data_IF_358620609402
#
_entry.id   IF_358620609402
#
_cell.length_a   1.000
_cell.length_b   1.000
_cell.length_c   1.000
_cell.angle_alpha   90.00
_cell.angle_beta   90.00
_cell.angle_gamma   90.00
#
_symmetry.space_group_name_H-M   'P 1'
#
loop_
_entity.id
_entity.type
_entity.pdbx_description
1 polymer ?
#
# COMPACT_ATOMS: atom_id res chain seq x y z
N UNK A 1 7.57 1.17 4.86
CA UNK A 1 8.40 1.99 5.34
C UNK A 1 7.96 2.77 6.67
N UNK A 2 8.21 2.92 7.76
CA UNK A 2 7.84 3.97 9.07
C UNK A 2 7.74 5.07 8.26
N UNK A 3 6.17 5.70 8.31
CA UNK A 3 5.89 6.85 8.06
C UNK A 3 6.50 8.16 9.06
N UNK A 4 7.23 9.13 9.00
CA UNK A 4 7.66 10.18 9.55
C UNK A 4 7.80 11.28 8.69
N UNK A 5 7.02 11.89 9.38
CA UNK A 5 5.93 13.13 8.89
C UNK A 5 7.42 14.63 8.81
N UNK A 6 8.41 14.53 9.91
CA UNK A 6 9.30 15.22 10.21
C UNK A 6 10.76 15.26 9.00
N UNK A 7 10.37 13.93 8.13
CA UNK A 7 11.61 14.25 7.16
C UNK A 7 11.07 14.35 5.84
N UNK A 8 9.52 15.16 5.79
CA UNK A 8 9.38 15.33 4.21
C UNK A 8 9.09 16.80 4.59
N UNK A 9 9.26 17.09 3.23
CA UNK A 9 9.57 18.84 3.08
C UNK A 9 7.66 19.41 3.30
N UNK A 10 8.20 20.98 3.61
CA UNK A 10 6.58 21.30 4.04
C UNK A 10 5.75 21.68 2.65
N UNK A 11 6.27 21.43 1.56
CA UNK A 11 5.55 21.62 0.07
C UNK A 11 4.76 19.86 0.00
N UNK A 12 5.06 18.87 0.84
CA UNK A 12 4.95 17.93 0.29
C UNK A 12 3.28 17.30 -0.09
N UNK A 13 2.63 18.13 1.03
CA UNK A 13 1.03 17.97 0.56
C UNK A 13 0.52 18.87 -0.55
N UNK A 14 0.71 19.97 -0.50
CA UNK A 14 0.40 21.22 -1.48
C UNK A 14 1.06 20.96 -3.46
N UNK A 15 1.99 20.18 -3.40
CA UNK A 15 2.89 20.35 -4.58
C UNK A 15 3.21 18.68 -4.88
N UNK A 16 4.52 18.22 -4.33
CA UNK A 16 5.16 17.11 -4.73
C UNK A 16 4.00 15.76 -4.53
N UNK A 17 3.11 15.48 -3.77
CA UNK A 17 1.88 14.34 -3.61
C UNK A 17 1.64 14.90 -4.98
N UNK A 18 0.10 16.13 -4.85
CA UNK A 18 -0.46 16.08 -5.88
C UNK A 18 0.74 15.86 -7.64
N UNK A 19 1.60 16.76 -7.58
CA UNK A 19 2.43 16.44 -8.72
C UNK A 19 2.68 14.92 -9.41
N UNK A 20 3.37 14.20 -8.24
CA UNK A 20 3.00 12.77 -8.41
C UNK A 20 2.07 11.72 -8.41
N UNK A 21 0.99 11.89 -8.16
CA UNK A 21 -0.05 11.76 -8.78
C UNK A 21 -0.58 12.26 -10.44
N UNK A 22 -0.72 13.40 -10.37
CA UNK A 22 -0.98 13.86 -11.67
C UNK A 22 0.10 13.16 -12.73
N UNK A 23 1.08 12.79 -12.91
CA UNK A 23 2.49 12.31 -13.35
C UNK A 23 2.27 11.09 -13.84
N UNK A 24 1.48 10.14 -12.86
CA UNK A 24 0.97 8.85 -12.58
C UNK A 24 -0.04 8.83 -12.86
N UNK A 25 -1.16 9.06 -13.26
CA UNK A 25 -2.21 9.68 -14.58
C UNK A 25 -3.48 8.96 -13.16
N UNK A 26 -2.97 9.52 -11.69
CA UNK A 26 -3.79 9.20 -10.95
C UNK A 26 -4.22 7.39 -10.95
N UNK A 27 -3.24 6.64 -11.19
CA UNK A 27 -3.09 5.64 -11.34
C UNK A 27 -1.59 4.57 -10.39
N UNK A 28 -1.91 3.73 -9.77
CA UNK A 28 -0.96 2.57 -9.58
C UNK A 28 0.35 2.54 -10.26
N UNK A 29 1.57 3.01 -10.27
CA UNK A 29 2.87 3.04 -11.02
C UNK A 29 3.02 1.06 -11.18
N UNK A 30 2.76 0.41 -10.43
CA UNK A 30 2.83 -1.02 -10.49
C UNK A 30 2.09 -2.04 -11.47
N UNK A 31 0.36 -1.43 -11.04
CA UNK A 31 -0.32 -2.54 -11.63
C UNK A 31 -1.53 -1.63 -11.67
N UNK A 32 -1.30 -0.24 -12.68
CA UNK A 32 -2.26 0.31 -13.45
C UNK A 32 -3.40 0.91 -12.62
N UNK A 33 -4.04 0.39 -11.69
CA UNK A 33 -5.00 0.51 -10.75
C UNK A 33 -5.61 1.90 -10.73
N UNK A 34 -6.28 2.55 -11.00
CA UNK A 34 -6.92 4.18 -10.75
C UNK A 34 -7.15 4.48 -9.68
N UNK A 35 -7.31 5.41 -9.07
CA UNK A 35 -7.45 5.81 -7.17
C UNK A 35 -8.87 5.77 -7.00
N UNK A 36 -9.14 5.87 -6.16
CA UNK A 36 -10.54 5.94 -5.15
C UNK A 36 -11.66 5.12 -5.73
N UNK A 37 -11.07 4.04 -6.82
CA UNK A 37 -12.27 2.98 -7.34
C UNK A 37 -12.12 2.18 -6.07
N UNK A 38 -13.90 1.57 -6.38
CA UNK A 38 -14.67 0.85 -4.82
C UNK A 38 -14.79 -0.24 -5.69
N UNK A 39 -14.45 -1.67 -4.66
CA UNK A 39 -14.56 -2.87 -5.36
C UNK A 39 -13.80 -3.72 -4.39
N UNK A 40 -13.84 -5.04 -5.04
CA UNK A 40 -13.35 -6.39 -4.09
C UNK A 40 -11.49 -6.84 -5.29
N UNK A 41 -10.73 -7.39 -3.79
CA UNK A 41 -9.78 -7.75 -4.51
C UNK A 41 -9.84 -9.45 -4.18
N UNK A 42 -9.96 -10.15 -5.67
CA UNK A 42 -10.38 -11.31 -5.27
C UNK A 42 -9.19 -12.23 -5.35
N UNK A 43 -8.79 -13.43 -4.67
CA UNK A 43 -7.58 -14.15 -4.13
C UNK A 43 -6.55 -14.22 -5.49
N UNK A 44 -7.01 -14.97 -6.71
CA UNK A 44 -6.05 -14.23 -8.00
C UNK A 44 -4.87 -13.06 -7.74
N UNK A 45 -6.00 -12.22 -7.23
CA UNK A 45 -5.07 -10.52 -7.05
C UNK A 45 -5.96 -9.39 -7.93
N UNK A 46 -7.15 -9.85 -8.78
CA UNK A 46 -7.63 -9.25 -9.37
C UNK A 46 -8.77 -8.12 -9.09
N UNK A 47 -9.11 -7.21 -9.55
CA UNK A 47 -9.61 -5.92 -8.87
C UNK A 47 -11.23 -6.11 -9.61
N UNK A 48 -12.00 -5.90 -8.94
CA UNK A 48 -13.68 -5.88 -9.43
C UNK A 48 -14.32 -4.98 -8.79
N UNK A 49 -14.78 -3.69 -9.97
CA UNK A 49 -15.67 -3.15 -9.13
C UNK A 49 -17.22 -3.37 -8.95
N UNK A 50 -18.41 -2.96 -8.11
CA UNK A 50 -19.39 -4.40 -7.73
C UNK A 50 -19.75 -4.16 -9.56
N UNK A 51 -19.89 -3.03 -10.41
CA UNK A 51 -20.57 -2.72 -11.80
C UNK A 51 -19.82 -4.06 -12.72
N UNK A 52 -18.41 -3.96 -12.89
CA UNK A 52 -18.03 -5.73 -13.65
C UNK A 52 -18.10 -6.69 -12.79
N UNK A 53 -18.33 -7.16 -11.86
CA UNK A 53 -19.31 -7.90 -11.19
C UNK A 53 -20.34 -8.42 -11.70
N UNK A 54 -21.18 -7.38 -11.49
CA UNK A 54 -22.69 -7.58 -12.00
C UNK A 54 -22.90 -7.84 -13.54
N UNK A 55 -21.62 -7.41 -14.39
CA UNK A 55 -22.16 -7.13 -15.47
C UNK A 55 -21.22 -8.69 -16.14
N UNK A 56 -20.81 -9.48 -15.32
CA UNK A 56 -19.72 -10.43 -16.23
C UNK A 56 -18.50 -10.17 -16.65
N UNK A 57 -17.89 -9.80 -16.02
CA UNK A 57 -16.36 -8.73 -16.56
C UNK A 57 -15.06 -9.33 -15.83
N UNK A 58 -15.73 -10.53 -15.37
CA UNK A 58 -14.84 -10.92 -14.33
C UNK A 58 -14.13 -12.20 -14.98
N UNK A 59 -12.55 -12.60 -15.19
CA UNK A 59 -11.99 -13.96 -15.22
C UNK A 59 -12.43 -15.09 -14.69
N UNK A 60 -12.50 -15.91 -15.53
CA UNK A 60 -12.58 -16.92 -15.43
C UNK A 60 -12.17 -17.80 -13.83
N UNK A 61 -10.65 -17.47 -13.62
CA UNK A 61 -10.07 -17.53 -12.17
C UNK A 61 -10.78 -17.33 -10.95
N UNK A 62 -11.87 -16.05 -11.17
CA UNK A 62 -12.51 -16.24 -10.20
C UNK A 62 -13.71 -15.65 -10.31
N UNK A 63 -14.18 -17.18 -10.68
CA UNK A 63 -15.63 -18.12 -10.12
C UNK A 63 -16.35 -17.49 -9.13
N UNK A 64 -15.59 -17.84 -8.07
CA UNK A 64 -16.97 -17.77 -6.46
C UNK A 64 -16.71 -16.39 -6.31
N UNK A 65 -17.18 -15.62 -7.44
CA UNK A 65 -17.50 -13.70 -6.86
C UNK A 65 -18.55 -13.90 -5.42
N UNK A 66 -19.62 -14.50 -5.24
CA UNK A 66 -20.29 -14.70 -4.10
C UNK A 66 -19.87 -14.91 -2.54
N UNK A 67 -18.79 -15.50 -2.94
CA UNK A 67 -18.33 -15.57 -0.86
C UNK A 67 -17.22 -14.87 -0.99
N UNK A 68 -16.77 -14.07 -2.04
CA UNK A 68 -15.96 -12.86 -1.59
C UNK A 68 -16.50 -11.96 -1.33
N UNK A 69 -17.79 -11.51 -2.02
CA UNK A 69 -18.77 -10.35 -2.03
C UNK A 69 -19.17 -10.11 -0.96
N UNK A 70 -19.56 -11.66 -0.37
CA UNK A 70 -20.99 -11.50 1.07
C UNK A 70 -19.77 -11.53 2.30
N UNK A 71 -18.30 -11.94 1.78
CA UNK A 71 -17.54 -11.89 3.45
C UNK A 71 -16.80 -11.14 3.83
N UNK A 72 -16.64 -9.78 2.82
CA UNK A 72 -16.51 -8.78 3.00
C UNK A 72 -16.84 -7.61 2.50
N UNK A 73 -16.89 -6.22 2.94
CA UNK A 73 -17.30 -5.25 2.22
C UNK A 73 -16.39 -4.83 1.33
N UNK A 74 -16.68 -4.26 0.74
CA UNK A 74 -15.95 -3.03 -0.88
C UNK A 74 -14.74 -2.78 -0.24
N UNK A 75 -13.98 -2.64 -0.84
CA UNK A 75 -12.97 -1.74 -0.19
C UNK A 75 -12.50 -0.30 -1.21
N UNK A 76 -12.30 0.71 -0.97
CA UNK A 76 -11.79 1.96 -1.50
C UNK A 76 -10.34 1.84 -2.03
N UNK A 77 -9.87 2.28 -3.29
CA UNK A 77 -8.30 1.92 -3.44
C UNK A 77 -8.14 3.59 -3.15
N UNK A 78 -6.55 3.38 -2.67
CA UNK A 78 -5.98 4.81 -2.22
C UNK A 78 -4.63 4.79 -2.68
N UNK A 79 -4.11 5.77 -3.72
CA UNK A 79 -3.03 5.95 -4.16
C UNK A 79 -2.47 6.83 -2.76
N UNK A 80 -1.42 6.26 -2.48
CA UNK A 80 -0.10 6.62 -1.77
C UNK A 80 1.48 6.91 -2.29
N UNK A 81 2.19 7.78 -2.29
CA UNK A 81 3.37 8.35 -2.69
C UNK A 81 4.00 7.47 -1.83
N UNK A 82 5.09 6.62 -2.84
CA UNK A 82 6.28 6.27 -1.78
C UNK A 82 7.87 6.00 -2.61
N UNK A 83 8.44 5.90 -1.70
CA UNK A 83 9.83 6.19 -2.21
C UNK A 83 10.57 4.81 -2.26
N UNK A 84 11.02 4.52 -3.71
CA UNK A 84 11.57 3.72 -4.74
C UNK A 84 12.80 3.36 -4.28
N UNK A 85 13.41 3.55 -3.15
CA UNK A 85 14.58 3.29 -2.79
C UNK A 85 14.70 3.03 -1.33
N UNK A 86 13.93 3.14 -0.84
CA UNK A 86 13.19 2.36 0.77
C UNK A 86 14.35 3.74 1.72
N UNK A 87 14.48 5.40 1.03
CA UNK A 87 15.10 6.20 1.64
C UNK A 87 13.97 7.06 2.20
N UNK A 88 14.23 8.23 2.95
CA UNK A 88 13.19 9.03 3.75
C UNK A 88 13.52 10.48 3.00
N UNK A 89 14.81 10.66 2.23
CA UNK A 89 15.43 12.21 2.28
C UNK A 89 15.32 12.19 0.43
N UNK A 90 15.06 11.07 -0.34
CA UNK A 90 14.66 11.60 -1.48
C UNK A 90 13.53 11.90 -1.95
N UNK A 91 13.77 13.00 -2.29
CA UNK A 91 12.14 13.21 -3.13
C UNK A 91 12.34 14.01 -4.45
N UNK A 92 13.47 13.30 -5.29
CA UNK A 92 13.42 13.00 -6.43
C UNK A 92 12.28 12.51 -7.54
N UNK A 93 11.38 12.99 -8.53
CA UNK A 93 10.55 12.13 -9.18
C UNK A 93 10.69 11.09 -9.77
N UNK A 94 11.99 10.57 -9.86
CA UNK A 94 12.40 9.14 -10.41
C UNK A 94 12.48 8.19 -9.38
N UNK A 95 12.69 8.64 -8.06
CA UNK A 95 12.17 8.06 -6.93
C UNK A 95 10.90 7.78 -6.01
N UNK A 96 10.22 8.75 -6.87
CA UNK A 96 8.67 8.82 -5.98
C UNK A 96 7.82 8.04 -6.96
N UNK A 97 6.71 7.09 -6.50
CA UNK A 97 5.68 6.60 -7.32
C UNK A 97 4.73 6.94 -6.64
N UNK A 98 3.35 7.25 -7.47
CA UNK A 98 2.20 6.84 -6.80
C UNK A 98 1.58 5.21 -6.84
N UNK A 99 1.70 4.66 -5.29
CA UNK A 99 1.24 3.19 -5.79
C UNK A 99 0.10 2.80 -4.68
N UNK A 100 -0.85 1.70 -4.70
CA UNK A 100 -1.73 1.36 -4.33
C UNK A 100 -1.68 0.71 -3.25
N UNK A 101 -2.32 0.90 -2.32
CA UNK A 101 -2.40 0.16 -0.53
C UNK A 101 -1.74 -1.33 -0.75
N UNK A 102 -2.45 -2.06 -1.77
CA UNK A 102 -1.65 -3.45 -1.97
C UNK A 102 -0.03 -2.94 -2.35
N UNK A 103 -0.11 -2.68 -2.92
CA UNK A 103 1.51 -2.62 -4.44
C UNK A 103 2.59 -1.91 -3.22
N UNK A 104 2.32 -0.96 -2.37
CA UNK A 104 3.21 -0.39 -1.41
C UNK A 104 3.31 -1.04 -0.44
N UNK A 105 2.82 -1.61 -0.03
CA UNK A 105 2.72 -2.89 1.44
C UNK A 105 3.25 -4.08 0.70
N UNK A 106 3.06 -4.29 -0.65
CA UNK A 106 4.23 -5.28 -0.88
C UNK A 106 5.11 -5.52 -1.15
N UNK A 107 5.64 -3.82 -2.14
CA UNK A 107 6.75 -3.45 -2.03
C UNK A 107 7.90 -3.04 -0.98
N UNK A 108 7.60 -2.56 0.23
CA UNK A 108 7.45 -2.32 1.60
C UNK A 108 8.04 -4.16 2.36
N UNK A 109 7.29 -4.80 2.36
CA UNK A 109 7.17 -5.70 3.33
C UNK A 109 8.52 -6.36 3.24
N UNK A 110 9.96 -6.82 2.24
CA UNK A 110 10.87 -7.31 2.44
C UNK A 110 11.97 -6.31 3.04
N UNK A 111 12.09 -4.87 3.27
CA UNK A 111 12.76 -4.40 3.84
C UNK A 111 12.40 -4.19 5.35
N UNK A 112 10.76 -4.15 5.66
CA UNK A 112 10.54 -4.29 6.54
C UNK A 112 10.56 -5.18 7.76
N UNK A 113 10.39 -6.40 6.82
CA UNK A 113 11.30 -7.65 7.45
C UNK A 113 12.29 -8.07 8.12
N UNK A 114 13.10 -7.48 7.63
CA UNK A 114 14.54 -6.95 7.44
C UNK A 114 15.22 -6.39 8.87
N UNK A 115 14.35 -4.80 8.92
CA UNK A 115 14.08 -4.38 9.93
C UNK A 115 13.73 -4.26 10.95
N UNK A 116 12.56 -5.77 10.75
CA UNK A 116 11.94 -6.37 12.20
C UNK A 116 13.07 -7.25 12.57
N UNK A 117 13.72 -8.56 11.73
CA UNK A 117 14.62 -9.21 12.23
C UNK A 117 15.85 -8.10 12.89
N UNK A 118 16.33 -7.16 12.38
CA UNK A 118 17.80 -6.29 12.98
C UNK A 118 17.00 -5.78 14.47
N UNK A 119 15.96 -5.48 14.05
CA UNK A 119 15.26 -5.04 15.73
C UNK A 119 15.16 -6.22 16.93
N UNK A 120 14.70 -7.24 16.44
CA UNK A 120 14.90 -8.32 17.48
C UNK A 120 15.82 -8.44 18.02
N UNK A 121 17.37 -8.86 17.13
CA UNK A 121 18.74 -9.23 16.93
C UNK A 121 19.25 -8.66 18.02
N UNK A 122 19.22 -6.77 17.45
CA UNK A 122 20.03 -5.73 18.14
C UNK A 122 19.15 -5.55 19.62
N UNK A 123 17.85 -5.84 20.80
CA UNK A 123 17.54 -5.44 21.44
C UNK A 123 17.32 -4.22 21.51
N UNK A 124 16.35 -3.70 20.21
CA UNK A 124 15.94 -2.44 20.29
C UNK A 124 14.50 -2.69 21.11
N UNK A 125 13.89 -2.99 22.85
CA UNK A 125 13.09 -3.39 23.84
C UNK A 125 12.86 -1.59 24.32
N UNK A 126 12.82 -0.44 23.51
CA UNK A 126 13.19 0.64 24.21
C UNK A 126 11.57 1.27 24.73
N UNK A 127 11.23 0.68 25.70
CA UNK A 127 10.01 1.16 26.62
C UNK A 127 8.97 -0.15 26.47
N UNK A 128 8.91 -1.50 25.85
CA UNK A 128 8.04 -2.47 26.18
C UNK A 128 8.28 -2.85 27.75
N UNK A 129 6.99 -2.97 28.77
CA UNK A 129 7.30 -3.79 29.96
C UNK A 129 6.93 -5.01 29.31
N UNK A 130 7.86 -6.60 29.74
CA UNK A 130 7.19 -7.58 29.94
C UNK A 130 6.24 -8.00 30.12
N UNK A 131 5.30 -8.37 29.53
CA UNK A 131 4.31 -8.49 30.09
C UNK A 131 4.08 -10.17 30.99
N UNK A 132 4.94 -10.56 31.09
CA UNK A 132 4.98 -12.16 32.09
C UNK A 132 6.09 -11.93 32.93
N UNK A 133 5.53 -11.39 34.38
CA UNK A 133 6.81 -11.80 35.64
C UNK A 133 7.61 -13.20 35.36
N UNK A 134 8.98 -13.23 35.19
CA UNK A 134 9.72 -14.21 35.40
C UNK A 134 9.43 -14.85 37.01
N UNK A 135 8.42 -15.95 36.71
CA UNK A 135 8.37 -16.54 38.42
C UNK A 135 8.87 -17.50 38.12
#
# INVERSE_FOLDING_TARGET
MPFRADRYPDNWKTEIRPRILARDKNCCKFCGIADRLEGWRFPSGNFYTAEQIASDAMSEEDEDALETVLRKPPMRIILTVAHLDHGLDNHEDENLGALCQRCHLNYDRPYCQEQRKNSIRYGRRKGQYSLFSND
#
